data_IF_326966851407
#
_entry.id   IF_326966851407
#
_cell.length_a   1.000
_cell.length_b   1.000
_cell.length_c   1.000
_cell.angle_alpha   90.00
_cell.angle_beta   90.00
_cell.angle_gamma   90.00
#
_symmetry.space_group_name_H-M   'P 1'
#
loop_
_entity.id
_entity.type
_entity.pdbx_description
1 polymer ?
#
# COMPACT_ATOMS: atom_id res chain seq x y z
N UNK A 1 -7.83 0.99 22.16
CA UNK A 1 -8.42 2.23 21.06
C UNK A 1 -6.94 2.11 20.13
N UNK A 2 -7.31 1.21 19.34
CA UNK A 2 -6.15 1.25 18.01
C UNK A 2 -6.24 2.54 17.46
N UNK A 3 -5.10 3.24 17.64
CA UNK A 3 -5.04 4.76 16.86
C UNK A 3 -5.07 4.44 15.17
N UNK A 4 -6.23 4.30 14.69
CA UNK A 4 -6.22 4.89 12.60
C UNK A 4 -5.25 5.35 12.70
N UNK A 5 -3.83 4.98 12.69
CA UNK A 5 -2.59 5.61 11.89
C UNK A 5 -3.17 6.35 10.71
N UNK A 6 -2.80 7.60 10.69
CA UNK A 6 -3.87 8.63 9.30
C UNK A 6 -3.10 8.77 8.53
N UNK A 7 -2.73 8.23 7.62
CA UNK A 7 -1.49 8.33 6.24
C UNK A 7 -2.15 9.27 5.59
N UNK A 8 -2.26 10.44 5.76
CA UNK A 8 -2.37 11.78 5.56
C UNK A 8 -1.39 12.47 5.98
N UNK A 9 -1.20 12.19 7.35
CA UNK A 9 -0.51 12.56 8.82
C UNK A 9 0.93 12.36 8.66
N UNK A 10 0.84 10.92 8.55
CA UNK A 10 2.17 9.99 7.94
C UNK A 10 3.14 10.86 6.91
N UNK A 11 2.39 10.87 5.82
CA UNK A 11 2.85 11.72 4.79
C UNK A 11 3.38 13.00 4.72
N UNK A 12 2.67 13.93 5.09
CA UNK A 12 2.63 15.04 5.77
C UNK A 12 4.07 15.00 6.65
N UNK A 13 3.60 14.08 7.90
CA UNK A 13 5.59 14.65 8.92
C UNK A 13 6.57 13.82 8.28
N UNK A 14 6.03 13.00 6.96
CA UNK A 14 7.62 12.37 6.45
C UNK A 14 8.26 13.60 5.28
N UNK A 15 7.25 14.32 4.78
CA UNK A 15 7.57 15.42 4.06
C UNK A 15 8.13 16.54 4.55
N UNK A 16 6.92 16.54 5.78
CA UNK A 16 7.41 17.98 6.76
C UNK A 16 8.74 18.11 8.10
N UNK A 17 9.37 16.82 8.57
CA UNK A 17 10.46 16.38 9.11
C UNK A 17 11.62 15.85 8.48
N UNK A 18 11.36 15.35 7.29
CA UNK A 18 12.43 14.92 6.32
C UNK A 18 12.75 15.24 4.68
N UNK A 19 11.82 16.11 4.69
CA UNK A 19 11.56 16.77 2.99
C UNK A 19 12.01 15.35 2.27
N UNK A 20 10.65 14.12 2.83
CA UNK A 20 10.66 13.13 2.15
C UNK A 20 9.55 13.16 1.15
N UNK A 21 9.80 13.88 0.15
CA UNK A 21 8.74 13.63 -0.98
C UNK A 21 8.34 12.22 -1.82
N UNK A 22 7.61 11.64 -1.34
CA UNK A 22 7.77 10.14 -2.12
C UNK A 22 6.78 9.83 -3.16
N UNK A 23 6.57 11.37 -3.76
CA UNK A 23 5.78 11.58 -5.33
C UNK A 23 7.18 11.45 -6.06
N UNK A 24 7.34 12.62 -5.71
CA UNK A 24 9.10 12.58 -6.60
C UNK A 24 9.77 11.89 -6.34
N UNK A 25 9.88 10.75 -5.54
CA UNK A 25 10.72 9.64 -5.43
C UNK A 25 10.02 8.53 -6.50
N UNK A 26 8.58 8.62 -6.82
CA UNK A 26 8.08 7.68 -8.12
C UNK A 26 7.61 6.84 -6.97
N UNK A 27 7.83 6.64 -5.24
CA UNK A 27 7.22 5.63 -4.57
C UNK A 27 6.14 5.72 -3.83
N UNK A 28 4.81 6.85 -3.96
CA UNK A 28 4.03 6.77 -3.41
C UNK A 28 2.72 5.94 -3.57
N UNK A 29 2.34 5.63 -5.42
CA UNK A 29 1.85 4.92 -5.39
C UNK A 29 1.67 2.86 -5.35
N UNK A 30 2.84 2.94 -5.09
CA UNK A 30 3.47 1.38 -4.84
C UNK A 30 3.03 1.01 -3.40
N UNK A 31 3.54 2.29 -2.22
CA UNK A 31 3.37 1.82 -1.03
C UNK A 31 2.05 2.31 -0.47
N UNK A 32 1.21 3.42 -1.47
CA UNK A 32 0.01 2.86 -1.19
C UNK A 32 -1.09 2.02 -1.69
N UNK A 33 -0.66 1.64 -2.39
CA UNK A 33 -1.39 0.19 -2.64
C UNK A 33 -1.12 -1.17 -2.06
N UNK A 34 0.44 -0.87 -1.86
CA UNK A 34 0.55 -2.00 -0.30
C UNK A 34 -0.11 -1.96 0.94
N UNK A 35 -0.01 -0.56 1.06
CA UNK A 35 -0.99 -0.11 2.66
C UNK A 35 -2.28 -0.47 2.51
N UNK A 36 -2.94 -0.40 1.60
CA UNK A 36 -4.33 -0.90 1.30
C UNK A 36 -4.65 -2.92 1.35
N UNK A 37 -3.49 -3.12 0.63
CA UNK A 37 -3.44 -4.62 0.60
C UNK A 37 -3.60 -5.01 1.78
N UNK A 38 -2.24 -4.29 2.78
CA UNK A 38 -2.31 -4.74 3.92
C UNK A 38 -3.63 -4.69 5.01
N UNK A 39 -4.19 -3.61 4.66
CA UNK A 39 -5.32 -3.05 5.79
C UNK A 39 -6.44 -4.22 4.98
N UNK A 40 -7.00 -4.51 3.67
CA UNK A 40 -7.38 -5.50 3.24
C UNK A 40 -7.22 -6.86 3.56
N UNK A 41 -6.01 -6.96 4.14
CA UNK A 41 -5.83 -8.71 4.55
C UNK A 41 -6.26 -8.41 6.22
N UNK A 42 -5.57 -7.68 6.66
CA UNK A 42 -6.03 -7.52 8.54
C UNK A 42 -7.49 -7.25 8.52
N UNK A 43 -8.24 -6.76 8.04
CA UNK A 43 -9.49 -6.07 8.12
C UNK A 43 -10.84 -7.25 7.12
N UNK A 44 -10.29 -7.80 6.40
CA UNK A 44 -11.47 -8.68 5.27
C UNK A 44 -11.55 -7.52 4.64
N UNK A 45 -12.64 -7.70 3.64
CA UNK A 45 -13.86 -7.15 2.42
C UNK A 45 -14.33 -5.85 3.60
N UNK A 46 -14.35 -4.54 2.73
CA UNK A 46 -14.59 -3.47 2.87
C UNK A 46 -13.85 -2.14 2.25
N UNK A 47 -13.80 -0.88 3.04
CA UNK A 47 -13.41 0.22 2.51
C UNK A 47 -12.02 0.07 1.92
N UNK A 48 -10.83 -0.86 2.23
CA UNK A 48 -9.86 -0.76 1.76
C UNK A 48 -9.86 -1.85 0.74
N UNK A 49 -10.62 -2.71 0.54
CA UNK A 49 -10.55 -3.62 -0.37
C UNK A 49 -11.46 -2.88 -1.75
N UNK A 50 -12.31 -1.82 -1.69
CA UNK A 50 -12.76 -0.97 -2.67
C UNK A 50 -11.54 -0.58 -3.50
N UNK A 51 -11.07 0.41 -2.58
CA UNK A 51 -9.66 1.12 -3.12
C UNK A 51 -9.18 0.47 -3.52
N UNK A 52 -8.36 -0.64 -3.28
CA UNK A 52 -7.66 -1.76 -3.84
C UNK A 52 -8.09 -1.94 -5.28
N UNK A 53 -9.35 -2.59 -5.51
CA UNK A 53 -10.39 -2.46 -6.64
C UNK A 53 -9.72 -1.54 -7.89
N UNK A 54 -10.54 -0.40 -7.32
CA UNK A 54 -10.24 1.19 -7.94
C UNK A 54 -8.19 0.83 -8.92
N UNK A 55 -7.57 0.40 -7.67
CA UNK A 55 -5.89 0.66 -7.86
C UNK A 55 -5.46 0.10 -8.61
N UNK A 56 -5.99 -1.22 -8.11
CA UNK A 56 -5.17 -2.86 -9.20
C UNK A 56 -6.17 -3.38 -8.91
N UNK A 57 -7.22 -3.51 -10.29
CA UNK A 57 -8.22 -4.36 -10.85
C UNK A 57 -7.75 -5.72 -11.13
N UNK A 58 -6.30 -5.96 -11.42
CA UNK A 58 -5.29 -7.09 -11.63
C UNK A 58 -5.26 -8.60 -10.95
N UNK A 59 -5.61 -8.19 -9.60
CA UNK A 59 -5.28 -8.68 -8.39
C UNK A 59 -7.14 -9.80 -8.85
N UNK A 60 -8.15 -9.61 -9.23
CA UNK A 60 -9.13 -10.14 -9.55
C UNK A 60 -8.98 -10.97 -10.86
N UNK A 61 -8.26 -10.23 -12.01
CA UNK A 61 -8.27 -10.77 -13.40
C UNK A 61 -8.50 -12.65 -13.63
N UNK A 62 -8.22 -12.85 -12.64
CA UNK A 62 -8.55 -14.50 -13.05
C UNK A 62 -9.91 -15.06 -12.65
N UNK A 63 -10.89 -14.33 -12.31
CA UNK A 63 -11.83 -14.88 -12.03
C UNK A 63 -12.62 -14.29 -13.19
N UNK A 64 -13.31 -15.07 -13.63
CA UNK A 64 -14.70 -14.84 -14.22
C UNK A 64 -15.55 -14.01 -13.81
N UNK A 65 -15.76 -13.21 -14.72
CA UNK A 65 -17.30 -12.29 -14.21
C UNK A 65 -18.35 -12.58 -13.23
N UNK A 66 -18.63 -14.15 -13.83
CA UNK A 66 -20.18 -14.56 -12.81
C UNK A 66 -19.12 -14.81 -11.32
N UNK A 67 -18.40 -15.59 -11.52
CA UNK A 67 -16.95 -15.99 -10.18
C UNK A 67 -17.05 -14.59 -8.97
N UNK A 68 -16.59 -13.56 -9.98
CA UNK A 68 -16.28 -12.16 -9.30
C UNK A 68 -17.78 -11.59 -8.65
N UNK A 69 -18.51 -11.87 -9.63
CA UNK A 69 -20.12 -11.01 -8.68
C UNK A 69 -20.55 -12.25 -7.70
N UNK A 70 -19.97 -13.19 -7.67
CA UNK A 70 -20.66 -14.16 -6.64
C UNK A 70 -19.92 -13.82 -5.37
N UNK A 71 -18.53 -13.95 -5.64
CA UNK A 71 -17.54 -12.78 -4.09
C UNK A 71 -18.21 -11.73 -3.70
N UNK A 72 -18.58 -10.79 -4.85
CA UNK A 72 -18.78 -9.47 -4.19
C UNK A 72 -20.00 -9.63 -3.09
N UNK A 73 -21.14 -10.44 -3.55
CA UNK A 73 -22.43 -10.51 -3.09
C UNK A 73 -21.93 -11.12 -1.71
N UNK A 74 -21.40 -12.23 -1.48
CA UNK A 74 -20.98 -12.96 -0.35
C UNK A 74 -20.03 -12.38 0.93
N UNK A 75 -19.36 -10.95 0.34
CA UNK A 75 -18.14 -9.97 0.97
C UNK A 75 -17.01 -11.15 1.14
N UNK A 76 -16.39 -11.61 -0.10
CA UNK A 76 -15.18 -12.90 -0.55
C UNK A 76 -14.62 -12.14 -1.26
N UNK A 77 -14.58 -11.24 -1.66
CA UNK A 77 -13.65 -10.84 -2.54
C UNK A 77 -12.31 -10.72 -2.12
N UNK A 78 -11.82 -10.30 -0.87
CA UNK A 78 -10.50 -10.53 -0.50
C UNK A 78 -10.17 -11.82 -0.59
N UNK A 79 -11.15 -12.92 -0.39
CA UNK A 79 -9.91 -14.37 -0.28
C UNK A 79 -9.80 -14.60 -1.66
N UNK A 80 -10.17 -14.25 -3.05
CA UNK A 80 -10.22 -14.31 -4.65
C UNK A 80 -9.16 -13.16 -4.57
N UNK A 81 -8.85 -12.24 -3.80
CA UNK A 81 -7.39 -11.48 -4.45
C UNK A 81 -6.41 -11.76 -4.51
N UNK A 82 -5.35 -11.75 -5.42
CA UNK A 82 -3.83 -12.31 -5.87
C UNK A 82 -2.83 -11.51 -6.19
N UNK A 83 -2.09 -11.43 -5.66
CA UNK A 83 -0.68 -10.94 -5.63
C UNK A 83 0.05 -11.83 -6.64
N UNK A 84 0.38 -10.95 -7.40
CA UNK A 84 1.22 -11.45 -8.27
C UNK A 84 2.73 -11.48 -7.92
N UNK A 85 3.96 -12.00 -8.27
CA UNK A 85 4.97 -11.57 -8.30
C UNK A 85 5.87 -10.62 -8.26
N UNK A 86 5.16 -10.03 -9.76
CA UNK A 86 5.55 -8.34 -10.40
C UNK A 86 5.10 -7.72 -9.26
N UNK A 87 3.72 -7.46 -9.16
CA UNK A 87 3.37 -6.47 -7.56
C UNK A 87 4.22 -7.26 -6.17
N UNK A 88 4.59 -8.35 -6.06
CA UNK A 88 5.23 -8.57 -4.80
C UNK A 88 6.49 -7.40 -4.74
N UNK A 89 7.70 -7.49 -6.13
CA UNK A 89 8.69 -7.19 -6.82
C UNK A 89 8.87 -5.62 -6.86
N UNK A 90 7.19 -4.92 -6.98
CA UNK A 90 7.20 -3.41 -7.05
C UNK A 90 6.80 -3.17 -5.60
N UNK A 91 6.01 -3.71 -4.76
CA UNK A 91 6.02 -3.47 -3.43
C UNK A 91 7.61 -3.30 -2.89
N UNK A 92 8.23 -4.58 -2.99
CA UNK A 92 9.54 -4.61 -2.12
C UNK A 92 10.64 -3.76 -2.42
N UNK A 93 10.71 -3.44 -4.43
CA UNK A 93 11.44 -1.97 -4.01
C UNK A 93 10.97 -0.82 -3.68
N UNK A 94 9.65 -0.58 -3.69
CA UNK A 94 9.55 0.79 -2.57
C UNK A 94 9.59 1.24 -1.64
N UNK A 95 9.17 -0.26 -0.98
CA UNK A 95 9.77 -0.30 0.67
C UNK A 95 11.44 -0.06 0.71
N UNK A 96 12.28 -0.73 -0.12
CA UNK A 96 13.61 -0.32 0.05
C UNK A 96 14.05 0.97 -0.23
N UNK A 97 13.50 1.58 -1.32
CA UNK A 97 13.00 3.07 -1.84
C UNK A 97 13.11 3.73 -0.74
N UNK A 98 12.29 3.92 -0.29
CA UNK A 98 11.40 4.50 1.05
C UNK A 98 12.83 4.60 2.21
N UNK A 99 13.24 3.46 2.32
CA UNK A 99 14.17 3.15 4.26
C UNK A 99 15.75 4.04 3.47
N UNK A 100 16.29 3.86 1.98
CA UNK A 100 17.04 4.81 1.21
C UNK A 100 16.97 5.83 1.07
N UNK A 101 15.70 6.42 1.49
CA UNK A 101 15.34 8.07 1.44
C UNK A 101 15.67 8.60 2.99
N UNK A 102 15.18 7.49 3.73
CA UNK A 102 14.77 7.99 4.53
C UNK A 102 16.28 8.04 5.31
N UNK A 103 17.01 7.24 4.95
CA UNK A 103 18.83 7.29 5.50
C UNK A 103 19.25 8.56 5.20
N UNK A 104 19.07 9.04 3.74
CA UNK A 104 19.58 10.13 3.20
C UNK A 104 19.29 11.32 3.90
N UNK A 105 17.66 11.39 4.72
CA UNK A 105 17.46 12.69 5.12
C UNK A 105 17.92 12.29 6.57
N UNK A 106 18.98 11.61 7.03
CA UNK A 106 19.80 11.58 8.20
C UNK A 106 20.10 12.66 8.45
N UNK A 107 20.21 13.36 9.66
CA UNK A 107 21.30 14.15 9.71
C UNK A 107 22.55 13.07 10.63
N UNK A 108 23.64 13.80 9.77
CA UNK A 108 24.86 13.59 10.60
C UNK A 108 25.37 13.52 11.69
N UNK A 109 25.37 12.19 12.74
CA UNK A 109 25.91 11.72 13.78
C UNK A 109 26.89 12.63 14.48
N UNK A 110 26.47 13.59 15.26
CA UNK A 110 27.74 14.37 16.16
C UNK A 110 28.52 13.62 16.87
N UNK A 111 29.76 13.74 16.04
CA UNK A 111 30.88 13.14 16.73
C UNK A 111 31.29 13.27 18.04
N UNK A 112 31.25 12.90 19.04
CA UNK A 112 31.24 12.38 20.39
C UNK A 112 33.12 12.74 20.52
#
# INVERSE_FOLDING_TARGET
MIHRAARPALLRWLRDLKGLDLKQAGLENDLSELWEITAMARHGDGPAADRVAVKNPDLWAHNDPYLQALYDADGLRVHSARVSDQDLARYFKAVIGLWRLAERARPPRPAG
#
